data_IF_241905936108
#
_entry.id   IF_241905936108
#
_cell.length_a   1.000
_cell.length_b   1.000
_cell.length_c   1.000
_cell.angle_alpha   90.00
_cell.angle_beta   90.00
_cell.angle_gamma   90.00
#
_symmetry.space_group_name_H-M   'P 1'
#
loop_
_entity.id
_entity.type
_entity.pdbx_description
1 polymer ?
#
# COMPACT_ATOMS: atom_id res chain seq x y z
N UNK A 1 45.68 -40.87 -76.76
CA UNK A 1 45.84 -39.85 -76.01
C UNK A 1 44.42 -38.64 -75.64
N UNK A 2 43.02 -38.87 -75.50
CA UNK A 2 42.20 -37.67 -75.49
C UNK A 2 41.84 -37.51 -74.16
N UNK A 3 41.56 -36.67 -73.59
CA UNK A 3 41.11 -36.31 -71.98
C UNK A 3 39.58 -36.26 -72.06
N UNK A 4 39.01 -37.16 -71.07
CA UNK A 4 37.57 -37.06 -70.90
C UNK A 4 37.33 -35.61 -70.16
N UNK A 5 36.84 -34.53 -70.58
CA UNK A 5 36.42 -33.55 -70.15
C UNK A 5 34.99 -33.83 -69.21
N UNK A 6 35.26 -33.96 -67.72
CA UNK A 6 34.05 -34.48 -66.99
C UNK A 6 33.37 -32.98 -66.99
N UNK A 7 31.80 -32.59 -67.44
CA UNK A 7 30.87 -32.10 -67.44
C UNK A 7 29.96 -31.90 -66.11
N UNK A 8 30.51 -30.84 -65.13
CA UNK A 8 29.33 -31.09 -63.75
C UNK A 8 28.52 -29.82 -64.45
N UNK A 9 27.18 -30.93 -64.26
CA UNK A 9 25.72 -30.01 -64.18
C UNK A 9 25.66 -29.21 -62.54
N UNK A 10 25.98 -28.21 -62.49
CA UNK A 10 25.98 -27.54 -61.35
C UNK A 10 24.09 -27.10 -61.45
N UNK A 11 23.05 -28.30 -61.15
CA UNK A 11 21.91 -27.73 -60.34
C UNK A 11 21.57 -26.94 -59.64
N UNK A 12 21.71 -26.07 -59.40
CA UNK A 12 21.57 -24.42 -58.78
C UNK A 12 19.90 -24.73 -58.39
N UNK A 13 19.40 -25.28 -56.90
CA UNK A 13 18.03 -25.39 -56.82
C UNK A 13 17.86 -23.53 -55.97
N UNK A 14 17.12 -22.88 -56.69
CA UNK A 14 16.84 -21.65 -56.45
C UNK A 14 15.67 -21.87 -55.24
N UNK A 15 15.68 -22.12 -54.20
CA UNK A 15 15.02 -22.13 -52.82
C UNK A 15 14.05 -20.94 -53.15
N UNK A 16 12.88 -20.62 -53.87
CA UNK A 16 11.90 -19.70 -53.88
C UNK A 16 11.47 -19.38 -52.41
N UNK A 17 12.03 -18.54 -51.31
CA UNK A 17 11.20 -18.07 -49.55
C UNK A 17 10.51 -17.57 -50.29
N UNK A 18 9.09 -17.85 -50.15
CA UNK A 18 7.26 -17.52 -50.35
C UNK A 18 7.63 -16.88 -49.22
N UNK A 19 7.26 -15.53 -48.92
CA UNK A 19 7.44 -14.64 -48.10
C UNK A 19 5.64 -14.34 -48.28
N UNK A 20 4.84 -14.48 -46.78
CA UNK A 20 3.38 -14.93 -47.05
C UNK A 20 2.33 -13.36 -47.26
N UNK A 21 3.30 -12.71 -46.92
CA UNK A 21 2.60 -11.08 -47.04
C UNK A 21 4.21 -10.23 -47.65
N UNK A 22 3.77 -9.22 -49.03
CA UNK A 22 4.24 -8.59 -49.48
C UNK A 22 4.08 -7.01 -49.24
N UNK A 23 4.97 -6.25 -49.84
CA UNK A 23 4.85 -4.82 -49.48
C UNK A 23 3.55 -4.12 -50.58
N UNK A 24 3.27 -5.26 -51.35
CA UNK A 24 1.78 -4.92 -51.96
C UNK A 24 0.05 -4.59 -51.22
N UNK A 25 0.75 -5.85 -50.64
CA UNK A 25 -0.39 -5.96 -49.06
C UNK A 25 -0.48 -4.51 -48.24
N UNK A 26 -1.89 -4.38 -47.89
CA UNK A 26 -1.76 -3.84 -46.47
C UNK A 26 -1.55 -4.44 -45.03
N UNK A 27 -0.60 -5.54 -45.22
CA UNK A 27 -0.21 -6.00 -44.56
C UNK A 27 0.71 -5.50 -43.62
N UNK A 28 1.08 -5.21 -42.41
CA UNK A 28 2.49 -4.76 -42.41
C UNK A 28 3.26 -5.54 -41.70
N UNK A 29 4.75 -6.16 -41.99
CA UNK A 29 5.31 -7.20 -42.38
C UNK A 29 6.23 -6.42 -40.94
N UNK A 30 6.04 -7.25 -39.12
CA UNK A 30 6.99 -6.85 -38.32
C UNK A 30 8.06 -7.65 -38.39
N UNK A 31 9.27 -6.64 -37.57
CA UNK A 31 9.72 -8.01 -37.26
C UNK A 31 10.48 -7.09 -36.07
N UNK A 32 11.96 -7.88 -35.69
CA UNK A 32 12.32 -7.65 -34.04
C UNK A 32 12.84 -6.04 -34.23
N UNK A 33 13.38 -6.05 -35.67
CA UNK A 33 13.71 -4.29 -35.28
C UNK A 33 13.05 -3.23 -35.73
N UNK A 34 11.46 -3.88 -35.94
CA UNK A 34 10.49 -2.60 -36.00
C UNK A 34 9.79 -2.41 -35.51
N UNK A 35 9.30 -3.52 -34.54
CA UNK A 35 8.29 -3.82 -33.81
C UNK A 35 7.88 -2.88 -32.69
N UNK A 36 8.98 -2.93 -32.36
CA UNK A 36 8.90 -1.86 -31.28
C UNK A 36 8.43 -0.04 -31.38
N UNK A 37 8.70 0.42 -32.56
CA UNK A 37 8.40 1.67 -33.19
C UNK A 37 7.49 1.25 -33.84
N UNK A 38 6.57 0.10 -34.69
CA UNK A 38 5.66 0.26 -35.21
C UNK A 38 4.43 0.04 -34.19
N UNK A 39 4.76 -0.91 -33.46
CA UNK A 39 3.34 -1.37 -32.63
C UNK A 39 3.18 -0.70 -31.41
N UNK A 40 4.51 -0.45 -30.14
CA UNK A 40 4.81 -0.31 -29.17
C UNK A 40 4.42 1.01 -28.58
N UNK A 41 5.36 1.65 -29.67
CA UNK A 41 5.55 3.10 -29.27
C UNK A 41 4.31 3.88 -30.38
N UNK A 42 3.40 3.14 -30.94
CA UNK A 42 2.30 3.92 -31.58
C UNK A 42 0.91 3.72 -30.45
N UNK A 43 0.56 4.92 -30.81
CA UNK A 43 -1.19 5.51 -30.27
C UNK A 43 -1.66 4.66 -30.96
N UNK A 44 -1.76 3.88 -32.58
CA UNK A 44 -2.82 3.43 -33.17
C UNK A 44 -2.86 1.82 -32.62
N UNK A 45 -4.75 1.45 -32.85
CA UNK A 45 -4.79 0.01 -32.37
C UNK A 45 -4.17 -0.48 -33.02
N UNK A 46 -3.50 -1.73 -32.74
CA UNK A 46 -2.50 -2.79 -33.92
C UNK A 46 -3.33 -4.52 -33.32
N UNK A 47 -3.70 -5.16 -34.63
CA UNK A 47 -3.71 -6.15 -35.10
C UNK A 47 -2.81 -6.81 -35.72
N UNK A 48 -1.74 -7.98 -34.70
CA UNK A 48 -0.97 -8.57 -34.93
C UNK A 48 -1.23 -10.25 -35.17
N UNK A 49 -0.67 -10.71 -36.43
CA UNK A 49 -0.39 -12.01 -36.48
C UNK A 49 0.32 -12.97 -36.15
N UNK A 50 1.03 -13.46 -35.15
CA UNK A 50 2.25 -14.35 -35.31
C UNK A 50 1.51 -15.53 -35.87
N UNK A 51 2.75 -16.12 -37.01
CA UNK A 51 2.75 -17.13 -37.99
C UNK A 51 3.40 -17.55 -38.11
N UNK A 52 3.92 -18.83 -39.07
CA UNK A 52 5.15 -19.85 -40.06
C UNK A 52 4.83 -19.62 -41.30
N UNK A 53 5.22 -19.94 -42.02
CA UNK A 53 5.38 -20.05 -43.42
C UNK A 53 4.82 -21.45 -43.65
N UNK A 54 5.59 -22.53 -42.50
CA UNK A 54 4.49 -23.91 -43.55
C UNK A 54 3.83 -24.41 -42.73
N UNK A 55 2.95 -23.14 -42.08
CA UNK A 55 1.68 -23.80 -41.10
C UNK A 55 0.68 -23.46 -42.16
N UNK A 56 0.04 -24.86 -42.44
CA UNK A 56 -1.12 -24.49 -43.39
C UNK A 56 -3.09 -23.77 -43.23
N UNK A 57 -2.61 -23.88 -41.57
CA UNK A 57 -3.73 -22.49 -41.04
C UNK A 57 -3.25 -20.96 -40.98
N UNK A 58 -2.06 -20.79 -41.00
CA UNK A 58 -1.54 -19.59 -41.34
C UNK A 58 -2.00 -19.30 -43.02
N UNK A 59 -1.70 -20.25 -44.20
CA UNK A 59 -1.47 -20.02 -45.19
C UNK A 59 -3.01 -20.40 -45.54
N UNK A 60 -3.96 -20.74 -44.60
CA UNK A 60 -5.42 -20.77 -44.96
C UNK A 60 -5.96 -19.10 -44.42
N UNK A 61 -5.71 -18.88 -43.19
CA UNK A 61 -5.87 -17.44 -42.85
C UNK A 61 -5.38 -16.34 -43.41
N UNK A 62 -4.29 -16.13 -44.39
CA UNK A 62 -3.39 -15.30 -45.20
C UNK A 62 -4.39 -14.73 -45.90
N UNK A 63 -5.18 -15.14 -46.87
CA UNK A 63 -6.57 -14.44 -47.82
C UNK A 63 -7.07 -13.65 -46.99
N UNK A 64 -7.68 -14.00 -45.74
CA UNK A 64 -8.75 -13.17 -45.07
C UNK A 64 -7.87 -12.55 -44.14
N UNK A 65 -6.88 -12.44 -43.88
CA UNK A 65 -6.06 -11.48 -42.97
C UNK A 65 -5.71 -10.18 -43.90
N UNK A 66 -5.46 -10.29 -45.43
CA UNK A 66 -5.05 -9.50 -46.08
C UNK A 66 -6.61 -8.52 -46.46
N UNK A 67 -7.53 -9.12 -47.04
CA UNK A 67 -9.10 -8.25 -47.28
C UNK A 67 -9.37 -7.50 -45.57
N UNK A 68 -9.29 -8.22 -44.20
CA UNK A 68 -8.90 -7.59 -43.15
C UNK A 68 -8.58 -6.73 -42.91
N UNK A 69 -7.10 -6.55 -43.28
CA UNK A 69 -5.84 -5.24 -43.69
C UNK A 69 -6.56 -3.92 -44.81
N UNK A 70 -6.98 -5.09 -45.78
CA UNK A 70 -7.96 -3.62 -46.61
C UNK A 70 -8.79 -2.85 -45.92
N UNK A 71 -9.80 -4.01 -45.82
CA UNK A 71 -11.06 -2.87 -45.36
C UNK A 71 -10.77 -2.37 -43.72
N UNK A 72 -9.54 -2.25 -43.11
CA UNK A 72 -9.02 -1.77 -41.71
C UNK A 72 -8.22 -0.80 -42.16
N UNK A 73 -7.94 -0.34 -43.60
CA UNK A 73 -6.89 0.51 -43.62
C UNK A 73 -7.07 1.93 -43.44
N UNK A 74 -6.26 2.92 -42.18
CA UNK A 74 -6.42 4.40 -41.64
C UNK A 74 -7.56 4.12 -40.80
N UNK A 75 -7.72 3.09 -40.36
CA UNK A 75 -8.73 2.81 -38.97
C UNK A 75 -8.16 2.05 -37.94
N UNK A 76 -6.88 1.04 -38.04
CA UNK A 76 -6.69 -0.09 -37.42
C UNK A 76 -5.44 -0.66 -37.99
N UNK A 77 -4.09 -0.74 -37.40
CA UNK A 77 -2.81 -1.15 -37.76
C UNK A 77 -2.93 -2.65 -37.65
N UNK A 78 -2.91 -3.30 -39.34
CA UNK A 78 -3.01 -4.77 -39.16
C UNK A 78 -1.13 -5.23 -39.50
N UNK A 79 -1.35 -6.16 -38.68
CA UNK A 79 0.61 -6.48 -38.97
C UNK A 79 0.64 -7.93 -38.80
N UNK A 80 2.16 -8.45 -39.14
CA UNK A 80 2.34 -10.07 -39.12
C UNK A 80 4.05 -10.10 -39.17
N UNK A 81 4.07 -10.92 -38.08
CA UNK A 81 5.36 -11.58 -37.45
C UNK A 81 5.71 -13.10 -38.16
N UNK A 82 6.66 -13.48 -38.66
CA UNK A 82 7.29 -14.34 -38.99
C UNK A 82 7.54 -15.05 -37.39
N UNK A 83 7.14 -15.45 -36.55
CA UNK A 83 7.39 -16.26 -35.55
C UNK A 83 7.91 -17.66 -35.23
N UNK A 84 8.31 -18.31 -36.39
CA UNK A 84 9.30 -19.23 -36.73
C UNK A 84 10.66 -19.09 -36.98
N UNK A 85 10.69 -17.56 -37.94
CA UNK A 85 11.68 -17.26 -38.01
C UNK A 85 12.67 -16.11 -36.63
N UNK A 86 11.38 -15.25 -36.23
CA UNK A 86 11.63 -14.65 -35.25
C UNK A 86 10.91 -15.23 -33.70
N UNK A 87 11.60 -16.45 -33.35
CA UNK A 87 11.15 -16.98 -32.21
C UNK A 87 11.10 -16.21 -30.47
N UNK A 88 12.03 -15.59 -30.86
CA UNK A 88 12.07 -14.72 -29.64
C UNK A 88 11.14 -13.33 -29.29
N UNK A 89 10.60 -13.08 -30.43
CA UNK A 89 9.46 -11.97 -30.54
C UNK A 89 7.86 -12.72 -30.36
N UNK A 90 7.92 -13.62 -30.70
CA UNK A 90 6.36 -14.60 -30.97
C UNK A 90 6.87 -15.51 -29.14
N UNK A 91 8.16 -15.81 -28.87
CA UNK A 91 8.10 -16.32 -27.21
C UNK A 91 7.60 -14.77 -26.55
N UNK A 92 8.06 -14.07 -26.72
CA UNK A 92 7.82 -12.73 -25.74
C UNK A 92 6.27 -12.26 -25.52
N UNK A 93 5.56 -12.93 -26.69
CA UNK A 93 4.04 -12.50 -26.48
C UNK A 93 3.19 -13.79 -26.41
N UNK A 94 3.95 -14.77 -25.86
CA UNK A 94 3.34 -16.27 -25.63
C UNK A 94 2.95 -17.22 -26.51
N UNK A 95 3.72 -16.99 -27.67
CA UNK A 95 2.69 -17.64 -28.98
C UNK A 95 3.15 -19.52 -28.80
N UNK A 96 2.42 -19.67 -28.48
CA UNK A 96 2.44 -21.44 -28.35
C UNK A 96 1.83 -22.40 -29.83
N UNK A 97 1.52 -21.51 -30.62
CA UNK A 97 1.19 -22.17 -31.45
C UNK A 97 0.64 -21.40 -32.68
N UNK A 98 0.30 -21.15 -33.98
CA UNK A 98 0.42 -20.70 -35.27
C UNK A 98 -0.79 -21.29 -35.83
N UNK A 99 -1.81 -19.88 -36.45
CA UNK A 99 -1.71 -18.55 -36.28
C UNK A 99 -2.50 -18.06 -34.84
N UNK A 100 -1.44 -17.06 -34.28
CA UNK A 100 -2.10 -16.49 -32.39
C UNK A 100 -2.45 -15.14 -33.24
N UNK A 101 -3.63 -14.60 -33.17
CA UNK A 101 -3.71 -13.29 -33.33
C UNK A 101 -3.73 -12.46 -31.85
N UNK A 102 -2.93 -11.74 -32.15
CA UNK A 102 -3.12 -10.52 -30.56
C UNK A 102 -3.25 -8.84 -31.27
N UNK A 103 -4.40 -8.11 -30.04
CA UNK A 103 -4.65 -7.13 -29.90
C UNK A 103 -3.98 -6.36 -29.31
N UNK A 104 -3.10 -5.11 -29.83
CA UNK A 104 -2.17 -4.00 -29.10
C UNK A 104 -3.36 -2.80 -28.84
N UNK A 105 -3.83 -3.08 -27.89
CA UNK A 105 -5.17 -1.69 -27.26
C UNK A 105 -4.16 -0.82 -26.93
N UNK A 106 -4.99 0.25 -25.46
CA UNK A 106 -4.18 1.60 -25.21
C UNK A 106 -3.12 0.68 -24.43
N UNK A 107 -2.81 0.05 -23.31
CA UNK A 107 -1.82 -0.96 -23.23
C UNK A 107 -1.22 -1.90 -23.64
N UNK A 108 0.17 -1.29 -24.94
CA UNK A 108 0.68 -2.28 -25.72
C UNK A 108 1.10 -3.21 -25.12
N UNK A 109 1.70 -2.92 -23.55
CA UNK A 109 2.33 -4.43 -22.87
C UNK A 109 1.63 -5.42 -22.56
N UNK A 110 0.69 -4.74 -22.52
CA UNK A 110 -0.44 -6.23 -22.32
C UNK A 110 -1.46 -6.65 -23.33
N UNK A 111 -1.42 -6.79 -24.53
CA UNK A 111 -1.83 -7.39 -25.96
C UNK A 111 -2.50 -8.50 -25.79
N UNK A 112 -4.11 -8.40 -25.99
CA UNK A 112 -5.04 -9.60 -26.10
C UNK A 112 -4.97 -10.54 -26.97
N UNK A 113 -5.38 -11.63 -26.50
CA UNK A 113 -5.67 -12.85 -27.50
C UNK A 113 -6.69 -12.78 -28.17
N UNK A 114 -6.93 -12.93 -29.68
CA UNK A 114 -8.00 -12.67 -30.34
C UNK A 114 -8.79 -14.10 -29.96
N UNK A 115 -9.73 -14.18 -30.08
CA UNK A 115 -10.37 -16.32 -30.15
C UNK A 115 -11.62 -15.91 -31.16
N UNK A 116 -11.62 -15.05 -31.52
CA UNK A 116 -12.61 -14.93 -32.66
C UNK A 116 -12.61 -15.72 -33.68
N UNK A 117 -13.53 -15.86 -34.80
CA UNK A 117 -13.65 -16.60 -36.24
C UNK A 117 -12.58 -15.73 -36.70
N UNK A 118 -12.10 -16.88 -38.15
CA UNK A 118 -10.90 -16.34 -38.66
C UNK A 118 -11.47 -15.98 -39.98
N UNK A 119 -12.20 -15.45 -40.60
CA UNK A 119 -13.27 -15.02 -41.53
C UNK A 119 -12.74 -13.20 -41.58
N UNK A 120 -12.62 -12.76 -42.52
CA UNK A 120 -12.32 -11.06 -42.98
C UNK A 120 -13.51 -10.57 -42.20
N UNK A 121 -14.79 -11.14 -41.88
CA UNK A 121 -15.75 -9.88 -41.58
C UNK A 121 -15.97 -10.24 -39.96
N UNK A 122 -15.20 -11.39 -39.64
CA UNK A 122 -14.90 -12.11 -38.16
C UNK A 122 -14.00 -11.02 -37.42
N UNK A 123 -12.51 -10.74 -38.26
CA UNK A 123 -11.75 -10.23 -37.59
C UNK A 123 -11.54 -8.70 -38.01
N UNK A 124 -12.43 -8.20 -38.62
CA UNK A 124 -13.16 -7.13 -38.60
C UNK A 124 -13.64 -6.18 -37.43
N UNK A 125 -14.93 -7.52 -37.09
CA UNK A 125 -15.84 -6.92 -36.17
C UNK A 125 -15.42 -6.86 -34.77
N UNK A 126 -14.09 -7.64 -34.88
CA UNK A 126 -13.25 -8.13 -33.56
C UNK A 126 -12.55 -6.52 -33.24
N UNK A 127 -11.68 -6.31 -34.28
CA UNK A 127 -11.13 -4.95 -34.66
C UNK A 127 -11.93 -3.54 -34.13
N UNK A 128 -13.16 -3.48 -34.65
CA UNK A 128 -13.96 -3.00 -34.90
C UNK A 128 -14.25 -3.06 -33.39
N UNK A 129 -14.91 -3.90 -32.49
CA UNK A 129 -14.96 -3.98 -30.58
C UNK A 129 -13.86 -3.31 -29.98
N UNK A 130 -12.70 -4.24 -30.80
CA UNK A 130 -11.44 -3.38 -29.56
C UNK A 130 -11.18 -1.78 -29.92
N UNK A 131 -11.33 -1.78 -31.16
CA UNK A 131 -11.20 -0.11 -31.18
C UNK A 131 -12.49 0.99 -30.53
N UNK A 132 -13.70 0.49 -30.47
CA UNK A 132 -14.57 0.76 -29.70
C UNK A 132 -14.43 1.02 -28.28
N UNK A 133 -13.59 0.11 -27.61
CA UNK A 133 -12.93 0.07 -25.86
C UNK A 133 -11.59 1.11 -25.75
N UNK A 134 -10.78 0.57 -26.91
CA UNK A 134 -9.81 2.18 -27.04
C UNK A 134 -10.05 3.52 -27.31
N UNK A 135 -11.15 3.41 -27.83
CA UNK A 135 -12.17 5.15 -27.86
C UNK A 135 -12.67 5.68 -26.63
N UNK A 136 -13.07 4.46 -25.81
CA UNK A 136 -13.72 4.52 -24.10
C UNK A 136 -13.08 5.34 -23.74
N UNK A 137 -11.71 4.15 -23.51
CA UNK A 137 -10.78 4.04 -22.54
C UNK A 137 -9.82 5.94 -22.67
N UNK A 138 -9.62 6.23 -23.75
CA UNK A 138 -9.49 7.50 -24.25
C UNK A 138 -9.67 8.45 -23.35
N UNK A 139 -11.17 8.23 -24.18
CA UNK A 139 -12.57 9.41 -23.38
C UNK A 139 -12.59 9.62 -21.69
N UNK A 140 -12.23 8.52 -21.14
CA UNK A 140 -12.38 8.27 -19.87
C UNK A 140 -11.45 9.07 -18.71
N UNK A 141 -10.14 9.42 -19.73
CA UNK A 141 -9.37 9.59 -19.41
C UNK A 141 -8.02 8.59 -18.35
N UNK A 142 -8.59 7.81 -18.35
CA UNK A 142 -7.88 6.34 -17.86
C UNK A 142 -6.71 6.63 -19.18
N UNK A 143 -5.26 7.19 -18.90
CA UNK A 143 -4.07 6.59 -19.27
C UNK A 143 -4.28 4.84 -18.77
N UNK A 144 -5.27 3.82 -19.40
CA UNK A 144 -4.41 2.30 -19.29
C UNK A 144 -4.92 1.84 -18.14
N UNK A 145 -5.96 1.25 -17.50
CA UNK A 145 -6.12 1.17 -16.92
C UNK A 145 -7.72 0.51 -16.11
N UNK A 146 -8.26 -0.50 -17.04
CA UNK A 146 -8.91 -1.74 -17.26
C UNK A 146 -10.86 -1.20 -16.66
N UNK A 147 -11.37 -2.04 -17.56
CA UNK A 147 -12.58 -2.17 -17.10
C UNK A 147 -13.71 -2.78 -18.45
N UNK A 148 -13.38 -4.36 -18.47
CA UNK A 148 -15.70 -4.67 -18.38
C UNK A 148 -15.22 -6.43 -18.38
N UNK A 149 -16.27 -6.93 -16.96
CA UNK A 149 -16.62 -8.02 -16.88
C UNK A 149 -16.83 -9.17 -17.58
N UNK A 150 -16.07 -9.96 -16.61
CA UNK A 150 -16.94 -11.38 -17.05
C UNK A 150 -16.89 -12.21 -15.42
N UNK A 151 -18.32 -12.19 -15.06
CA UNK A 151 -18.90 -12.02 -13.52
C UNK A 151 -18.05 -13.38 -12.50
N UNK A 152 -17.49 -14.37 -11.95
CA UNK A 152 -17.27 -14.84 -10.99
C UNK A 152 -16.68 -14.35 -9.93
N UNK A 153 -17.21 -14.02 -8.50
CA UNK A 153 -17.00 -13.25 -7.45
C UNK A 153 -15.55 -13.82 -6.99
N UNK A 154 -14.77 -13.07 -6.81
CA UNK A 154 -13.57 -13.03 -5.64
C UNK A 154 -12.66 -11.64 -6.15
N UNK A 155 -12.32 -10.82 -5.11
CA UNK A 155 -11.54 -9.48 -5.26
C UNK A 155 -10.86 -8.77 -6.62
N UNK A 156 -11.10 -8.02 -6.65
CA UNK A 156 -10.48 -6.89 -7.94
C UNK A 156 -9.05 -6.48 -7.54
N UNK A 157 -8.24 -7.21 -8.60
CA UNK A 157 -6.62 -7.15 -8.30
C UNK A 157 -6.24 -5.40 -8.54
N UNK A 158 -7.04 -4.65 -8.10
CA UNK A 158 -6.80 -3.36 -7.71
C UNK A 158 -5.59 -2.79 -6.47
N UNK A 159 -5.51 -3.72 -5.71
CA UNK A 159 -4.75 -3.77 -4.12
C UNK A 159 -3.70 -4.25 -4.08
N UNK A 160 -3.10 -5.56 -4.96
CA UNK A 160 -2.06 -6.02 -5.34
C UNK A 160 -1.09 -4.83 -5.91
N UNK A 161 0.09 -4.05 -5.85
CA UNK A 161 1.03 -3.50 -6.67
C UNK A 161 1.87 -4.20 -7.26
N UNK A 162 1.59 -4.28 -8.43
CA UNK A 162 2.84 -4.54 -9.46
C UNK A 162 3.78 -4.02 -9.51
N UNK A 163 5.49 -4.49 -9.21
CA UNK A 163 6.77 -3.77 -8.82
C UNK A 163 7.60 -4.08 -9.94
N UNK A 164 8.24 -3.54 -10.38
CA UNK A 164 9.39 -3.86 -11.80
C UNK A 164 10.65 -2.96 -11.08
N UNK A 165 11.36 -3.45 -12.09
CA UNK A 165 12.93 -2.96 -11.73
C UNK A 165 13.01 -1.36 -11.86
N UNK A 166 12.49 -0.47 -12.37
CA UNK A 166 11.98 0.91 -12.28
C UNK A 166 11.45 1.72 -10.97
N UNK A 167 10.42 0.94 -10.29
CA UNK A 167 9.52 1.34 -9.38
C UNK A 167 9.73 0.84 -8.21
N UNK A 168 10.37 -0.46 -8.06
CA UNK A 168 10.62 -0.81 -6.80
C UNK A 168 11.52 -0.11 -5.85
N UNK A 169 12.49 0.22 -5.81
CA UNK A 169 13.23 1.13 -4.69
C UNK A 169 12.46 2.05 -4.26
N UNK A 170 11.93 3.14 -5.22
CA UNK A 170 11.00 4.20 -4.90
C UNK A 170 9.70 3.76 -4.20
N UNK A 171 8.93 3.16 -4.00
CA UNK A 171 7.87 2.44 -3.76
C UNK A 171 8.13 1.42 -2.57
N UNK A 172 9.17 0.64 -2.44
CA UNK A 172 9.64 0.07 -0.97
C UNK A 172 10.45 0.57 -0.16
N UNK A 173 11.83 0.49 -0.86
CA UNK A 173 12.87 0.52 -0.11
C UNK A 173 12.76 2.15 0.61
N UNK A 174 12.02 3.30 0.04
CA UNK A 174 12.20 4.76 -0.05
C UNK A 174 10.74 4.81 0.66
N UNK A 175 10.21 3.87 1.02
CA UNK A 175 8.36 4.41 1.85
C UNK A 175 8.65 4.06 3.46
N UNK A 176 7.67 5.00 3.67
CA UNK A 176 7.88 4.37 5.60
C UNK A 176 7.19 3.35 5.87
N UNK A 177 6.74 2.42 5.13
CA UNK A 177 5.42 1.97 5.27
C UNK A 177 5.99 0.56 4.87
N UNK A 178 5.33 -0.83 5.55
CA UNK A 178 5.72 -2.39 5.85
C UNK A 178 5.29 -3.01 4.04
N UNK A 179 5.92 -3.68 3.43
CA UNK A 179 6.21 -4.01 2.12
C UNK A 179 6.04 -5.72 2.24
N UNK A 180 5.29 -6.63 2.20
CA UNK A 180 5.11 -8.04 1.62
C UNK A 180 5.30 -8.10 0.08
N UNK A 181 6.35 -8.66 -0.70
CA UNK A 181 6.47 -8.62 -2.19
C UNK A 181 6.58 -10.31 -2.59
N UNK A 182 5.45 -10.61 -3.07
CA UNK A 182 5.46 -12.08 -4.41
C UNK A 182 6.59 -11.76 -5.33
N UNK A 183 7.33 -13.14 -5.35
CA UNK A 183 8.36 -13.18 -6.49
C UNK A 183 7.39 -14.35 -7.22
N UNK A 184 7.00 -13.93 -8.03
CA UNK A 184 6.18 -15.32 -8.93
C UNK A 184 6.78 -15.46 -10.35
N UNK A 185 6.64 -16.34 -10.88
CA UNK A 185 6.41 -16.66 -12.38
C UNK A 185 5.03 -16.89 -13.03
N UNK A 186 4.80 -16.33 -14.09
CA UNK A 186 3.31 -16.38 -14.68
C UNK A 186 2.90 -18.22 -15.11
N UNK A 187 3.85 -18.83 -15.72
CA UNK A 187 3.75 -20.27 -16.14
C UNK A 187 3.64 -21.04 -14.60
N UNK A 188 4.35 -20.98 -13.45
CA UNK A 188 4.29 -21.33 -11.84
C UNK A 188 2.80 -22.08 -11.72
N UNK A 189 2.36 -23.41 -11.41
CA UNK A 189 1.34 -23.43 -11.03
C UNK A 189 0.81 -23.47 -9.55
N UNK A 190 1.77 -22.96 -8.55
CA UNK A 190 1.81 -22.93 -6.82
C UNK A 190 1.89 -21.10 -6.89
N UNK A 191 2.12 -20.51 -8.07
CA UNK A 191 1.62 -18.79 -8.15
C UNK A 191 0.30 -18.75 -8.41
N UNK A 192 0.23 -19.61 -9.50
CA UNK A 192 -1.40 -19.36 -9.46
C UNK A 192 -2.63 -19.95 -8.19
N UNK A 193 -2.07 -21.12 -8.10
CA UNK A 193 -3.14 -20.91 -6.68
C UNK A 193 -3.05 -20.08 -5.38
N UNK A 194 -1.72 -19.49 -5.23
CA UNK A 194 -1.50 -18.20 -4.31
C UNK A 194 -1.82 -16.77 -4.69
N UNK A 195 -2.14 -16.69 -6.42
CA UNK A 195 -2.94 -15.48 -7.19
C UNK A 195 -3.87 -14.63 -6.10
N UNK A 196 -5.17 -15.76 -5.86
CA UNK A 196 -6.22 -15.34 -5.72
C UNK A 196 -6.17 -15.03 -3.75
N UNK A 197 -5.59 -15.75 -3.38
CA UNK A 197 -5.15 -15.39 -1.95
C UNK A 197 -4.68 -14.29 -1.60
N UNK A 198 -3.57 -13.84 -2.55
CA UNK A 198 -2.62 -12.52 -2.16
C UNK A 198 -3.60 -11.40 -2.52
N UNK A 199 -4.29 -11.73 -3.91
CA UNK A 199 -5.03 -10.25 -4.03
C UNK A 199 -5.90 -10.30 -2.97
N UNK A 200 -7.04 -10.81 -2.09
CA UNK A 200 -8.00 -10.66 -1.21
C UNK A 200 -6.94 -10.50 0.06
N UNK A 201 -6.00 -10.85 0.42
CA UNK A 201 -5.12 -10.59 1.37
C UNK A 201 -4.80 -9.19 1.38
N UNK A 202 -4.57 -8.78 0.18
CA UNK A 202 -3.75 -7.33 -0.40
C UNK A 202 -5.31 -6.38 -0.04
N UNK A 203 -6.02 -6.37 -0.76
CA UNK A 203 -7.63 -5.41 0.49
C UNK A 203 -7.62 -5.62 1.00
N UNK A 204 -7.76 -6.64 2.19
CA UNK A 204 -8.21 -6.63 3.50
C UNK A 204 -7.11 -6.13 4.23
N UNK A 205 -5.79 -6.20 3.85
CA UNK A 205 -4.73 -5.12 4.61
C UNK A 205 -4.54 -3.69 4.85
N UNK A 206 -4.95 -3.43 2.97
CA UNK A 206 -4.83 -2.12 3.01
C UNK A 206 -5.93 -1.50 3.64
N UNK A 207 -7.35 -2.07 3.80
CA UNK A 207 -7.81 -1.55 4.56
C UNK A 207 -7.38 -1.31 6.14
N UNK A 208 -7.44 -2.71 6.46
CA UNK A 208 -7.02 -2.52 8.33
C UNK A 208 -5.63 -2.34 8.79
N UNK A 209 -5.09 -1.91 7.57
CA UNK A 209 -3.38 -1.09 7.82
C UNK A 209 -4.12 0.63 7.24
N UNK A 210 -4.91 0.83 7.35
CA UNK A 210 -4.76 2.49 6.53
C UNK A 210 -3.71 2.59 5.63
N UNK A 211 -3.62 1.64 4.70
CA UNK A 211 -2.63 1.56 4.01
C UNK A 211 -0.98 1.93 4.18
N UNK A 212 -0.96 1.46 5.53
CA UNK A 212 0.43 1.31 6.16
C UNK A 212 0.88 -0.35 5.83
N UNK A 213 0.55 -1.27 5.15
CA UNK A 213 1.00 -2.21 4.48
C UNK A 213 0.39 -2.46 3.31
N UNK A 214 1.65 -2.92 2.75
CA UNK A 214 1.78 -3.20 1.11
C UNK A 214 1.79 -4.46 0.74
N UNK A 215 0.47 -4.61 -0.55
CA UNK A 215 0.95 -6.11 -1.00
C UNK A 215 1.50 -6.47 -2.64
N UNK A 216 2.97 -6.60 -2.88
CA UNK A 216 3.27 -6.18 -3.89
C UNK A 216 3.82 -7.43 -4.21
N UNK A 217 3.64 -7.34 -6.07
CA UNK A 217 4.00 -8.23 -7.11
C UNK A 217 5.34 -7.99 -8.07
N UNK A 218 6.28 -9.33 -8.22
CA UNK A 218 6.93 -8.84 -9.27
C UNK A 218 7.19 -10.28 -10.19
N UNK A 219 7.28 -10.42 -11.39
CA UNK A 219 7.45 -11.38 -12.60
C UNK A 219 9.06 -11.39 -12.79
N UNK A 220 9.35 -12.34 -12.06
CA UNK A 220 10.94 -12.37 -12.18
C UNK A 220 11.39 -12.79 -13.33
N UNK A 221 10.47 -13.39 -13.86
CA UNK A 221 10.91 -14.11 -15.41
C UNK A 221 11.47 -13.10 -16.69
N UNK A 222 10.61 -11.52 -15.99
CA UNK A 222 10.71 -10.53 -16.21
C UNK A 222 12.10 -9.15 -15.93
N UNK A 223 11.52 -9.57 -14.93
CA UNK A 223 12.46 -8.70 -13.60
C UNK A 223 13.25 -9.20 -12.51
N UNK A 224 14.04 -9.75 -14.22
CA UNK A 224 15.74 -10.80 -13.61
C UNK A 224 16.47 -10.22 -12.91
N UNK A 225 16.34 -8.68 -12.74
CA UNK A 225 17.45 -8.00 -11.70
C UNK A 225 17.03 -7.77 -10.77
N UNK A 226 15.89 -7.97 -10.54
CA UNK A 226 15.28 -7.85 -9.11
C UNK A 226 15.66 -9.44 -7.94
N UNK A 227 14.81 -10.07 -8.99
CA UNK A 227 15.00 -11.62 -8.93
C UNK A 227 16.82 -11.93 -8.08
N UNK A 228 17.97 -11.52 -9.46
CA UNK A 228 19.05 -11.83 -8.91
C UNK A 228 19.77 -11.37 -7.51
N UNK A 229 18.97 -10.01 -6.98
CA UNK A 229 19.01 -8.67 -6.35
C UNK A 229 18.85 -9.86 -5.12
N UNK A 230 17.71 -10.07 -4.77
CA UNK A 230 16.80 -10.95 -3.71
C UNK A 230 17.32 -12.20 -3.50
N UNK A 231 18.19 -12.58 -4.49
CA UNK A 231 18.41 -14.27 -4.60
C UNK A 231 17.47 -15.38 -4.75
N UNK A 232 16.18 -14.80 -5.52
CA UNK A 232 14.76 -15.99 -5.53
C UNK A 232 15.27 -16.86 -6.36
N UNK A 233 15.57 -18.49 -5.36
CA UNK A 233 16.08 -19.34 -6.04
C UNK A 233 14.57 -20.26 -6.42
N UNK A 234 13.49 -19.96 -6.62
CA UNK A 234 12.08 -20.88 -6.91
C UNK A 234 10.99 -19.22 -6.65
N UNK A 235 9.62 -20.43 -6.86
CA UNK A 235 8.60 -19.64 -6.93
C UNK A 235 7.28 -20.43 -6.79
N UNK A 236 6.38 -19.71 -5.74
CA UNK A 236 6.61 -17.98 -5.14
C UNK A 236 7.34 -17.92 -4.03
N UNK A 237 8.01 -17.24 -3.89
CA UNK A 237 9.06 -16.72 -2.93
C UNK A 237 8.62 -15.25 -2.29
N UNK A 238 8.29 -14.80 -1.41
CA UNK A 238 7.69 -13.83 -0.49
C UNK A 238 8.27 -13.24 0.45
N UNK A 239 8.88 -11.89 -0.08
CA UNK A 239 9.84 -11.43 1.32
C UNK A 239 9.22 -10.15 1.78
N UNK A 240 9.50 -9.57 3.00
CA UNK A 240 9.12 -8.84 3.97
C UNK A 240 9.87 -7.50 3.88
N UNK A 241 9.95 -6.54 3.38
CA UNK A 241 10.51 -5.46 3.59
C UNK A 241 10.23 -4.39 4.10
N UNK A 242 11.52 -3.65 5.21
CA UNK A 242 11.12 -2.45 6.48
C UNK A 242 11.98 -1.53 6.11
N UNK A 243 11.92 -0.32 6.32
CA UNK A 243 12.75 0.49 6.13
C UNK A 243 14.11 0.49 6.89
N UNK A 244 15.36 0.95 6.65
CA UNK A 244 16.52 0.51 6.72
C UNK A 244 16.81 -1.13 7.50
N UNK A 245 15.47 -2.00 7.24
CA UNK A 245 16.27 -3.58 7.59
C UNK A 245 16.56 -4.00 6.60
N UNK A 246 17.23 -5.01 6.49
CA UNK A 246 17.46 -6.30 6.00
C UNK A 246 16.32 -6.72 5.40
N UNK A 247 15.86 -7.69 3.71
CA UNK A 247 14.93 -8.06 3.67
C UNK A 247 14.71 -9.49 4.42
N UNK A 248 13.65 -9.46 4.96
CA UNK A 248 13.13 -11.22 5.63
C UNK A 248 12.70 -12.00 4.61
N UNK A 249 12.47 -13.45 4.35
CA UNK A 249 11.84 -14.35 4.06
C UNK A 249 10.51 -14.58 4.77
N UNK A 250 9.25 -14.67 3.99
CA UNK A 250 8.25 -14.97 5.00
C UNK A 250 7.94 -16.71 4.89
N UNK A 251 7.76 -17.68 5.79
CA UNK A 251 7.85 -18.85 5.98
C UNK A 251 6.81 -19.10 6.27
N UNK A 252 5.36 -18.57 6.42
CA UNK A 252 4.67 -18.45 6.88
C UNK A 252 3.29 -19.33 5.76
N UNK A 253 2.31 -19.58 6.43
CA UNK A 253 0.68 -19.65 5.93
C UNK A 253 0.91 -19.28 4.22
N UNK A 254 -0.03 -20.09 3.19
CA UNK A 254 0.28 -19.45 2.08
C UNK A 254 -1.49 -19.28 2.08
N UNK A 255 -2.57 -19.16 3.09
CA UNK A 255 -3.72 -18.77 2.67
C UNK A 255 -4.01 -17.08 2.91
N UNK A 256 -4.79 -16.77 2.43
CA UNK A 256 -5.31 -15.60 2.83
C UNK A 256 -5.15 -14.84 4.30
N UNK A 257 -5.97 -15.81 5.62
CA UNK A 257 -5.77 -15.76 6.57
C UNK A 257 -4.55 -15.41 7.41
N UNK A 258 -3.35 -16.54 6.84
CA UNK A 258 -2.16 -16.18 7.32
C UNK A 258 -1.03 -15.18 6.79
N UNK A 259 -1.77 -15.15 5.48
CA UNK A 259 -0.98 -13.42 5.13
C UNK A 259 -1.75 -12.16 5.52
N UNK A 260 -2.78 -12.10 5.82
CA UNK A 260 -3.47 -11.26 6.75
C UNK A 260 -2.87 -11.35 8.16
N UNK A 261 -2.72 -12.17 8.56
CA UNK A 261 -2.34 -11.99 9.91
C UNK A 261 -1.06 -11.67 10.17
N UNK A 262 -0.16 -12.19 9.40
CA UNK A 262 1.53 -11.75 9.00
C UNK A 262 1.32 -10.15 9.07
N UNK A 263 0.60 -9.36 8.24
CA UNK A 263 1.03 -7.97 7.42
C UNK A 263 0.22 -7.40 9.00
N UNK A 264 -0.87 -7.92 9.31
CA UNK A 264 -1.32 -6.98 10.99
C UNK A 264 -0.27 -6.88 11.95
N UNK A 265 0.19 -8.13 12.46
CA UNK A 265 1.69 -8.25 12.99
C UNK A 265 2.43 -7.59 12.49
N UNK A 266 3.46 -7.27 11.04
CA UNK A 266 4.08 -6.35 10.31
C UNK A 266 3.69 -4.60 10.60
N UNK A 267 2.25 -4.58 10.66
CA UNK A 267 2.30 -3.06 10.37
C UNK A 267 1.95 -2.87 12.18
N UNK A 268 1.68 -3.70 13.18
CA UNK A 268 1.67 -3.52 14.77
C UNK A 268 3.07 -3.14 14.96
N UNK A 269 4.64 -4.32 14.64
CA UNK A 269 5.27 -4.14 14.96
C UNK A 269 6.53 -2.58 14.27
N UNK A 270 5.97 -2.67 13.26
CA UNK A 270 6.38 -0.91 12.31
C UNK A 270 5.61 0.08 12.89
N UNK A 271 4.75 -0.07 13.54
CA UNK A 271 3.97 1.44 14.31
C UNK A 271 5.01 1.93 14.91
N UNK A 272 4.76 3.57 14.43
CA UNK A 272 5.69 4.59 14.34
C UNK A 272 5.83 4.72 16.18
N UNK A 273 6.94 5.29 16.88
CA UNK A 273 7.44 5.74 18.54
C UNK A 273 6.19 5.70 18.79
N UNK A 274 5.67 5.81 19.97
CA UNK A 274 4.58 6.38 20.58
C UNK A 274 4.99 7.62 21.01
N UNK A 275 3.82 8.93 20.58
CA UNK A 275 3.95 10.25 21.38
C UNK A 275 3.62 10.23 22.46
N UNK A 276 4.05 10.92 23.14
CA UNK A 276 3.25 11.22 25.10
C UNK A 276 3.43 12.79 24.53
N UNK A 277 1.78 13.50 24.63
CA UNK A 277 1.65 14.82 24.79
C UNK A 277 1.11 15.37 25.89
N UNK A 278 1.11 16.86 26.45
CA UNK A 278 1.14 17.42 27.04
C UNK A 278 -0.60 17.65 26.24
N UNK A 279 -1.37 17.78 27.56
CA UNK A 279 -2.43 18.37 27.15
C UNK A 279 -2.67 19.76 27.34
N UNK A 280 -2.43 20.57 26.16
CA UNK A 280 -2.68 22.15 26.11
C UNK A 280 -3.65 22.46 25.43
N UNK A 281 -4.85 22.07 24.49
CA UNK A 281 -6.17 22.27 24.02
C UNK A 281 -6.75 21.40 23.92
N UNK A 282 -7.62 21.44 23.56
CA UNK A 282 -8.89 20.36 23.19
C UNK A 282 -8.58 19.60 22.25
N UNK A 283 -8.23 20.21 20.74
CA UNK A 283 -7.60 19.45 19.79
C UNK A 283 -6.60 18.19 20.05
N UNK A 284 -5.58 18.23 20.68
CA UNK A 284 -4.44 17.76 21.30
C UNK A 284 -5.51 16.29 21.85
N UNK A 285 -6.26 16.55 23.10
CA UNK A 285 -6.88 15.75 23.56
C UNK A 285 -7.79 14.86 22.24
N UNK A 286 -8.67 15.27 21.94
CA UNK A 286 -9.56 14.80 20.67
C UNK A 286 -9.24 14.27 19.81
N UNK A 287 -7.74 14.64 19.05
CA UNK A 287 -7.17 14.09 18.20
C UNK A 287 -6.09 12.35 18.41
N UNK A 288 -5.84 12.79 19.45
CA UNK A 288 -5.17 11.47 20.29
C UNK A 288 -6.09 10.87 20.55
N UNK A 289 -7.35 10.84 21.11
CA UNK A 289 -8.34 10.04 21.86
C UNK A 289 -8.62 9.31 20.60
N UNK A 290 -9.67 10.09 19.82
CA UNK A 290 -11.14 9.67 18.84
C UNK A 290 -10.10 8.63 17.97
N UNK A 291 -8.91 8.49 17.25
CA UNK A 291 -8.49 7.97 16.66
C UNK A 291 -7.50 6.61 17.29
N UNK A 292 -7.65 6.35 18.39
CA UNK A 292 -7.33 4.91 19.29
C UNK A 292 -8.32 4.43 20.08
N UNK A 293 -8.28 3.03 20.55
CA UNK A 293 -9.25 2.15 21.21
C UNK A 293 -9.25 3.01 22.47
N UNK A 294 -7.78 3.00 23.36
CA UNK A 294 -7.93 3.14 24.51
C UNK A 294 -7.00 4.66 24.52
N UNK A 295 -7.24 5.53 25.16
CA UNK A 295 -6.53 6.74 25.16
C UNK A 295 -5.74 7.05 27.08
N UNK A 296 -4.41 7.05 27.16
CA UNK A 296 -3.83 6.69 28.41
C UNK A 296 -3.76 7.84 28.80
N UNK A 297 -4.32 8.64 30.05
CA UNK A 297 -3.97 10.14 30.66
C UNK A 297 -3.27 9.82 32.19
N UNK A 298 -1.97 10.48 32.30
CA UNK A 298 -1.38 10.48 33.25
C UNK A 298 -1.69 12.13 33.35
N UNK A 299 -2.30 12.28 35.44
CA UNK A 299 -2.01 13.26 36.09
C UNK A 299 -1.05 13.34 36.96
N UNK A 300 -0.10 14.70 36.68
CA UNK A 300 1.28 14.59 37.06
C UNK A 300 1.16 15.45 38.60
N UNK A 301 1.72 15.18 39.51
CA UNK A 301 1.75 16.46 40.37
C UNK A 301 2.04 17.57 40.20
N UNK A 302 1.87 18.68 40.80
CA UNK A 302 2.45 19.53 40.39
C UNK A 302 3.75 20.06 39.65
N UNK A 303 4.80 21.29 39.34
CA UNK A 303 5.87 21.29 38.78
C UNK A 303 6.38 21.83 40.32
N UNK A 304 6.26 22.38 41.39
CA UNK A 304 6.68 23.00 42.34
C UNK A 304 7.03 22.20 43.71
N UNK A 305 6.10 21.03 43.15
CA UNK A 305 6.27 19.35 44.79
C UNK A 305 7.26 18.54 44.04
N UNK A 306 7.60 18.62 42.96
CA UNK A 306 8.10 17.57 42.25
C UNK A 306 9.65 18.23 41.56
N UNK A 307 9.38 19.06 41.21
CA UNK A 307 10.89 19.61 40.17
C UNK A 307 10.62 18.82 39.04
N UNK A 308 11.34 19.22 38.01
CA UNK A 308 11.46 18.97 36.57
C UNK A 308 12.64 17.48 36.48
N UNK A 309 13.19 16.84 37.63
CA UNK A 309 13.10 15.66 37.89
C UNK A 309 12.23 14.75 37.88
N UNK A 310 11.50 15.01 38.88
CA UNK A 310 10.22 14.38 39.32
C UNK A 310 9.32 13.90 38.11
N UNK A 311 9.00 15.07 37.72
CA UNK A 311 8.31 15.28 36.14
C UNK A 311 8.54 14.14 35.08
N UNK A 312 10.09 14.59 34.86
CA UNK A 312 10.69 13.85 33.89
C UNK A 312 10.80 12.00 34.36
N UNK A 313 10.74 11.92 35.24
CA UNK A 313 10.80 10.28 36.06
C UNK A 313 9.25 9.88 35.53
N UNK A 314 8.67 10.41 35.93
CA UNK A 314 6.73 10.25 36.07
C UNK A 314 6.66 10.41 34.44
N UNK A 315 7.25 11.01 33.00
CA UNK A 315 7.09 11.02 31.93
C UNK A 315 7.70 9.55 31.48
N UNK A 316 8.91 9.63 31.46
CA UNK A 316 10.01 8.19 31.42
C UNK A 316 9.26 7.07 32.00
N UNK A 317 8.54 6.63 32.71
CA UNK A 317 7.18 5.49 33.29
C UNK A 317 6.80 5.30 32.04
N UNK A 318 5.87 6.58 31.93
CA UNK A 318 4.85 6.79 30.96
C UNK A 318 5.20 7.02 29.51
N UNK A 319 6.58 6.97 29.34
CA UNK A 319 7.21 6.73 27.80
C UNK A 319 7.38 5.25 27.63
N UNK A 320 8.08 4.47 28.50
CA UNK A 320 8.25 3.18 28.53
C UNK A 320 7.02 2.00 28.35
N UNK A 321 6.57 2.89 29.11
CA UNK A 321 4.87 2.21 29.09
C UNK A 321 4.13 2.28 27.78
N UNK A 322 4.26 3.23 27.24
CA UNK A 322 3.91 3.77 25.30
C UNK A 322 4.60 2.34 24.98
N UNK A 323 6.03 2.58 25.26
CA UNK A 323 6.90 1.93 23.60
C UNK A 323 6.52 0.34 23.88
N UNK A 324 5.96 -0.36 25.25
CA UNK A 324 5.68 -1.47 25.18
C UNK A 324 4.63 -2.41 24.99
N UNK A 325 3.49 -1.01 24.93
CA UNK A 325 1.99 -1.40 24.45
C UNK A 325 2.19 -0.87 22.90
N UNK A 326 3.33 -0.26 22.30
CA UNK A 326 3.22 0.32 20.59
C UNK A 326 2.06 -0.41 19.76
N UNK A 327 2.12 -2.04 19.84
CA UNK A 327 1.23 -3.04 18.61
C UNK A 327 -0.23 -2.13 19.54
N UNK A 328 -0.46 -1.94 21.04
CA UNK A 328 -1.96 -1.58 20.32
C UNK A 328 -2.85 -0.05 20.55
N UNK A 329 -1.89 0.86 19.31
CA UNK A 329 -2.33 1.92 18.80
C UNK A 329 -2.98 3.06 20.19
N UNK A 330 -2.35 2.99 21.40
CA UNK A 330 -3.19 3.60 22.23
C UNK A 330 -2.75 4.80 22.22
N UNK A 331 -3.17 6.02 22.62
CA UNK A 331 -3.06 7.34 22.63
C UNK A 331 -2.33 7.20 23.76
N UNK A 332 -1.88 8.45 24.03
CA UNK A 332 -0.85 8.63 25.05
C UNK A 332 -0.84 10.24 25.81
N UNK A 333 -1.45 10.41 26.87
CA UNK A 333 -1.41 11.82 27.24
C UNK A 333 -0.91 12.42 28.34
N UNK A 334 -0.17 13.39 28.83
CA UNK A 334 0.01 13.61 30.37
C UNK A 334 -0.94 14.93 30.55
N UNK A 335 -1.12 15.78 31.90
CA UNK A 335 -1.63 16.78 32.00
C UNK A 335 -0.87 17.05 33.46
N UNK A 336 -0.27 18.62 33.88
CA UNK A 336 -0.38 18.77 35.48
C UNK A 336 -1.52 18.72 36.27
N UNK A 337 -1.45 18.38 37.67
CA UNK A 337 -2.20 18.29 38.18
C UNK A 337 -3.27 19.83 38.55
N UNK A 338 -4.38 20.01 38.48
CA UNK A 338 -5.08 21.33 38.44
C UNK A 338 -5.22 22.06 37.14
N UNK A 339 -3.95 21.81 36.35
CA UNK A 339 -4.29 22.24 34.75
C UNK A 339 -5.80 21.62 34.47
N UNK A 340 -6.50 20.95 34.43
CA UNK A 340 -7.68 20.48 33.51
C UNK A 340 -8.47 19.71 34.48
N UNK A 341 -8.94 20.78 35.16
CA UNK A 341 -9.70 20.47 36.42
C UNK A 341 -10.93 20.03 36.06
N UNK A 342 -11.94 19.91 34.53
CA UNK A 342 -13.21 19.44 34.24
C UNK A 342 -12.79 17.94 33.79
N UNK A 343 -11.40 17.97 33.17
CA UNK A 343 -11.35 16.69 33.13
C UNK A 343 -10.88 15.81 34.04
N UNK A 344 -10.00 16.47 35.26
CA UNK A 344 -10.19 15.29 36.39
C UNK A 344 -11.49 15.11 37.17
N UNK A 345 -11.87 16.40 37.62
CA UNK A 345 -13.29 15.96 38.39
C UNK A 345 -14.32 15.12 37.40
N UNK A 346 -14.71 15.15 36.18
CA UNK A 346 -15.19 14.35 35.21
C UNK A 346 -14.43 12.47 35.48
N UNK A 347 -13.47 12.60 35.84
CA UNK A 347 -12.93 10.78 35.51
C UNK A 347 -12.57 10.57 37.60
N UNK A 348 -12.92 11.79 38.20
CA UNK A 348 -13.09 11.68 40.13
C UNK A 348 -11.47 11.43 40.24
N UNK A 349 -10.82 12.09 39.84
CA UNK A 349 -9.23 12.53 40.08
C UNK A 349 -9.20 13.51 40.71
N UNK A 350 -8.30 13.69 41.84
CA UNK A 350 -7.92 14.61 43.11
C UNK A 350 -7.71 14.23 44.38
N UNK A 351 -9.33 13.38 44.45
CA UNK A 351 -9.56 13.11 45.99
C UNK A 351 -8.52 11.95 46.66
N UNK A 352 -7.83 11.12 45.52
CA UNK A 352 -6.75 10.60 46.31
C UNK A 352 -4.96 10.75 46.19
N UNK A 353 -4.57 12.02 45.81
CA UNK A 353 -3.83 12.74 45.61
C UNK A 353 -3.21 12.31 44.15
N UNK A 354 -1.87 12.62 43.97
CA UNK A 354 -1.21 12.83 42.61
C UNK A 354 0.17 12.02 42.85
N UNK A 355 0.57 11.11 41.67
CA UNK A 355 0.31 11.26 40.40
C UNK A 355 -0.89 9.99 40.46
N UNK A 356 -1.53 10.53 39.23
CA UNK A 356 -2.73 9.38 38.68
C UNK A 356 -2.90 8.85 37.58
N UNK A 357 -3.49 7.91 37.07
CA UNK A 357 -4.02 7.71 35.72
C UNK A 357 -5.29 7.27 35.46
N UNK A 358 -5.53 7.57 34.19
CA UNK A 358 -7.21 7.08 34.16
C UNK A 358 -6.58 6.35 32.24
N UNK A 359 -7.78 5.10 31.94
CA UNK A 359 -7.69 4.80 30.57
C UNK A 359 -8.92 5.08 29.82
N UNK A 360 -9.07 6.16 28.98
CA UNK A 360 -10.62 6.23 28.85
C UNK A 360 -10.50 6.01 27.21
N UNK A 361 -12.41 5.22 26.80
CA UNK A 361 -12.54 4.62 25.80
C UNK A 361 -13.17 6.27 25.41
N UNK A 362 -12.94 6.99 24.45
CA UNK A 362 -14.12 7.99 23.77
C UNK A 362 -14.98 7.34 23.40
N UNK A 363 -15.02 6.65 22.36
CA UNK A 363 -16.24 6.18 21.77
C UNK A 363 -17.14 5.27 22.55
N UNK A 364 -17.02 4.91 23.78
CA UNK A 364 -17.86 4.42 24.53
C UNK A 364 -17.96 5.00 25.59
N UNK A 365 -17.30 6.09 25.86
CA UNK A 365 -17.68 7.14 26.86
C UNK A 365 -17.34 6.48 28.11
N UNK A 366 -16.19 5.52 28.62
CA UNK A 366 -15.64 5.06 29.85
C UNK A 366 -14.55 5.04 29.77
N UNK A 367 -14.35 5.12 31.34
CA UNK A 367 -12.87 5.13 31.60
C UNK A 367 -12.70 3.96 32.93
N UNK A 368 -11.33 3.87 33.38
CA UNK A 368 -10.80 3.12 33.96
C UNK A 368 -9.89 4.01 34.96
N UNK A 369 -9.56 3.79 36.35
CA UNK A 369 -8.75 4.40 36.88
C UNK A 369 -7.37 3.73 37.35
N UNK A 370 -6.44 3.65 37.34
CA UNK A 370 -5.02 3.27 37.58
C UNK A 370 -5.27 3.16 39.42
N UNK A 371 -5.10 1.81 39.95
CA UNK A 371 -5.70 1.84 41.71
C UNK A 371 -4.12 1.68 42.36
N UNK A 372 -3.47 1.30 41.73
CA UNK A 372 -1.74 0.40 41.72
C UNK A 372 -1.06 1.45 41.81
N UNK A 373 0.05 1.58 42.26
CA UNK A 373 1.16 2.53 41.77
C UNK A 373 1.43 2.97 40.63
N UNK A 374 1.92 4.16 40.87
CA UNK A 374 2.28 4.83 39.36
C UNK A 374 4.14 4.43 39.13
N UNK A 375 3.70 3.47 38.80
CA UNK A 375 5.41 2.44 38.33
C UNK A 375 5.49 1.96 37.64
N UNK A 376 6.28 1.31 36.60
CA UNK A 376 6.47 0.38 35.56
C UNK A 376 5.50 -0.88 35.80
N UNK A 377 5.46 -1.37 37.04
CA UNK A 377 5.18 -2.62 37.39
C UNK A 377 3.74 -2.41 37.45
N UNK A 378 3.16 -1.43 38.36
CA UNK A 378 1.88 -0.56 38.86
C UNK A 378 1.39 -0.75 37.35
N UNK A 379 1.67 0.34 36.42
CA UNK A 379 0.80 0.54 35.31
C UNK A 379 0.49 -0.54 34.17
N UNK A 380 2.18 -1.49 34.18
CA UNK A 380 2.05 -2.81 33.46
C UNK A 380 0.37 -3.86 33.67
N UNK A 381 0.68 -3.73 35.04
CA UNK A 381 -0.41 -4.43 35.53
C UNK A 381 -1.81 -4.04 35.64
N UNK A 382 -2.26 -3.07 35.55
CA UNK A 382 -3.67 -2.19 34.68
C UNK A 382 -3.77 -1.80 33.42
N UNK A 383 -2.54 -1.60 32.78
CA UNK A 383 -2.77 -1.56 31.33
C UNK A 383 -2.99 -3.23 30.75
N UNK A 384 -2.27 -4.31 31.07
CA UNK A 384 -2.51 -5.75 31.00
C UNK A 384 -4.10 -6.23 31.03
N UNK A 385 -4.57 -6.32 32.17
CA UNK A 385 -5.58 -6.04 32.59
C UNK A 385 -6.75 -5.15 31.68
N UNK A 386 -6.81 -4.30 31.26
CA UNK A 386 -7.48 -3.57 30.26
C UNK A 386 -7.71 -3.86 28.90
N UNK A 387 -6.14 -4.29 28.16
CA UNK A 387 -5.65 -4.90 27.27
C UNK A 387 -6.76 -6.29 26.95
N UNK A 388 -7.57 -7.20 28.24
CA UNK A 388 -7.83 -8.54 28.05
C UNK A 388 -9.38 -7.97 28.47
N UNK A 389 -9.50 -6.81 27.89
CA UNK A 389 -11.34 -6.32 28.95
C UNK A 389 -11.74 -6.47 30.17
N UNK A 390 -10.42 -6.91 30.97
CA UNK A 390 -10.87 -6.81 32.87
C UNK A 390 -10.39 -5.40 32.97
N UNK A 391 -11.32 -5.64 34.64
CA UNK A 391 -11.20 -4.62 35.54
C UNK A 391 -12.07 -3.31 35.06
N UNK A 392 -12.65 -2.67 36.37
CA UNK A 392 -13.60 -2.06 37.02
C UNK A 392 -13.87 -1.23 35.51
N UNK A 393 -15.09 -0.41 35.25
CA UNK A 393 -14.74 0.83 34.18
C UNK A 393 -16.68 1.68 34.87
N UNK A 394 -15.89 3.32 34.85
CA UNK A 394 -16.91 4.21 35.07
C UNK A 394 -17.23 4.65 33.93
N UNK A 395 -18.56 5.44 33.70
CA UNK A 395 -18.57 6.17 33.09
C UNK A 395 -18.33 7.66 32.76
N UNK A 396 -18.13 8.30 32.11
CA UNK A 396 -17.82 9.46 31.68
C UNK A 396 -19.03 10.50 31.82
N UNK A 397 -18.99 11.33 33.17
CA UNK A 397 -19.84 12.59 33.19
C UNK A 397 -20.61 13.62 32.01
N UNK A 398 -21.77 12.74 31.71
CA UNK A 398 -22.84 13.72 30.61
C UNK A 398 -22.38 13.58 29.71
N UNK A 399 -21.66 11.92 29.47
CA UNK A 399 -21.88 11.34 28.07
C UNK A 399 -21.05 12.31 26.82
N UNK A 400 -20.10 13.26 27.18
CA UNK A 400 -19.60 13.80 26.41
C UNK A 400 -17.71 14.14 26.69
N UNK A 401 -16.73 14.46 26.03
CA UNK A 401 -15.66 14.76 26.73
C UNK A 401 -15.47 15.60 27.46
N UNK A 402 -14.98 16.13 28.49
CA UNK A 402 -15.15 17.13 29.21
C UNK A 402 -14.04 18.41 28.58
N UNK A 403 -14.50 19.62 29.03
CA UNK A 403 -13.99 20.49 28.43
C UNK A 403 -12.34 20.91 28.74
N UNK A 404 -11.42 20.87 27.71
CA UNK A 404 -10.26 21.50 28.61
C UNK A 404 -9.75 22.95 28.15
N UNK A 405 -9.07 23.54 29.24
CA UNK A 405 -8.57 24.64 29.11
C UNK A 405 -7.10 24.74 28.15
N UNK A 406 -7.33 25.79 27.64
CA UNK A 406 -6.16 26.17 27.02
C UNK A 406 -4.67 26.37 28.36
N UNK A 407 -3.40 25.54 28.29
CA UNK A 407 -2.38 25.95 28.75
C UNK A 407 -0.90 26.23 27.95
N UNK A 408 -0.19 26.96 28.86
CA UNK A 408 1.14 27.17 28.54
C UNK A 408 2.14 25.75 28.48
N UNK A 409 2.96 25.38 27.38
CA UNK A 409 3.46 24.14 27.32
C UNK A 409 4.63 24.32 28.47
N UNK A 410 4.71 23.12 29.17
CA UNK A 410 6.10 23.73 30.31
C UNK A 410 7.57 23.37 29.78
N UNK A 411 7.58 24.24 30.06
CA UNK A 411 9.29 24.92 29.28
C UNK A 411 10.46 24.08 29.81
N UNK A 412 10.04 23.02 30.83
CA UNK A 412 11.18 22.09 30.72
C UNK A 412 11.78 22.05 31.87
N UNK A 413 11.69 23.03 32.78
CA UNK A 413 12.56 23.88 34.10
C UNK A 413 11.58 23.63 35.34
N UNK A 414 12.42 23.65 35.99
CA UNK A 414 11.85 23.70 37.60
C UNK A 414 10.84 24.63 37.85
N UNK A 415 9.58 25.06 38.45
CA UNK A 415 8.76 25.66 38.44
C UNK A 415 9.42 26.61 39.91
N UNK A 416 8.81 27.99 39.47
CA UNK A 416 9.64 28.96 40.57
C UNK A 416 8.34 29.52 41.83
N UNK A 417 8.73 29.26 42.43
CA UNK A 417 7.28 30.58 43.71
C UNK A 417 7.33 31.85 42.97
N UNK A 418 5.90 32.21 43.42
CA UNK A 418 5.65 33.59 43.04
C UNK A 418 6.60 34.08 43.54
N UNK A 419 7.32 35.27 43.32
CA UNK A 419 7.71 36.08 44.32
C UNK A 419 6.57 36.86 44.66
N UNK A 420 6.77 36.42 45.95
CA UNK A 420 6.19 37.30 46.89
C UNK A 420 6.15 38.88 47.32
N UNK A 421 5.26 39.74 46.31
CA UNK A 421 5.26 41.02 46.64
C UNK A 421 5.36 41.21 47.93
N UNK A 422 6.34 41.40 49.08
CA UNK A 422 6.18 42.02 50.28
C UNK A 422 5.20 43.35 50.21
N UNK A 423 3.79 43.17 50.73
CA UNK A 423 2.65 43.86 50.74
C UNK A 423 3.16 45.08 51.54
N UNK A 424 3.74 45.89 51.85
CA UNK A 424 3.64 46.98 52.66
C UNK A 424 2.80 47.46 53.21
N UNK A 425 2.70 46.79 54.80
CA UNK A 425 1.13 46.96 55.43
C UNK A 425 1.79 48.44 56.16
N UNK A 426 2.19 49.09 55.73
CA UNK A 426 2.83 50.81 55.82
C UNK A 426 1.35 51.69 55.45
N UNK A 427 0.78 51.42 54.31
CA UNK A 427 -0.05 51.61 53.24
C UNK A 427 -1.46 51.32 53.49
N UNK A 428 -1.43 50.51 54.56
CA UNK A 428 -2.84 50.48 55.59
C UNK A 428 -3.24 51.81 56.75
N UNK A 429 -3.94 52.37 56.37
CA UNK A 429 -4.38 53.24 57.28
C UNK A 429 -5.53 52.78 57.80
N UNK A 430 -5.36 52.60 59.06
CA UNK A 430 -6.26 51.93 59.96
C UNK A 430 -6.74 53.66 60.62
N UNK A 431 -7.55 54.11 59.95
CA UNK A 431 -8.26 55.18 60.95
C UNK A 431 -9.99 54.76 60.72
N UNK A 432 -9.79 54.06 61.39
CA UNK A 432 -11.26 53.89 61.96
C UNK A 432 -11.65 54.69 63.30
N UNK A 433 -12.45 55.49 62.66
CA UNK A 433 -12.76 56.29 63.96
C UNK A 433 -13.86 56.27 64.66
N UNK A 434 -13.73 55.90 65.78
CA UNK A 434 -14.97 55.10 66.56
C UNK A 434 -15.48 56.95 66.77
N UNK A 435 -16.86 56.49 66.34
CA UNK A 435 -17.55 58.48 66.18
C UNK A 435 -18.35 57.56 67.40
N UNK A 436 -17.67 58.34 68.80
CA UNK A 436 -19.19 58.37 69.88
C UNK A 436 -20.16 59.31 69.47
N UNK A 437 -21.11 58.51 69.26
CA UNK A 437 -22.43 59.54 69.50
C UNK A 437 -23.13 59.06 70.88
N UNK A 438 -23.07 59.96 72.00
CA UNK A 438 -24.22 60.25 72.32
C UNK A 438 -25.42 60.26 72.31
N UNK A 439 -26.04 59.60 73.31
CA UNK A 439 -27.34 59.54 74.39
C UNK A 439 -28.15 58.37 74.91
#
# INVERSE_FOLDING_TARGET
MRPLLLGVLGCSLVLSVHAMYSSSDDVIELTPSNFNREVIQSDSLWLVEFYAPWCGHCQSLAPEWKKAATALKGIVKVGAVDADQHKSLGGQYGVRGFPTIKIFGANKNKPEEYQGGRSSQAIVDGAMNALRTLVKERLSGKSGGSGYSKQSGAGDKKDVIELTDDNFDKLVLESGDVWMVEFFAPWCGHCKNLEPEWTAAATAVKEQTKGKVHLGAVDATVHQGLASRYEIRGFPTIKIFRKGEEPEDYQGGRSRGDIIEKALDLFSDNAAPPELLEILNEDILKNTCEDSQLCIIGVLPHILDTGAAGRNGYLEVMMKMAEKYKKKSWGWLWTEAGAQMELEASLGIGGFGYPAMAAINARKMKFALLRGSFSETGIHEFLRELSVGRGSTATLGGGAMPKINAVEAWDGKDGQLPVEEEYDLSDVDLDYDFGKEEL
#
